data_IF_482904954953
#
_entry.id   IF_482904954953
#
_cell.length_a   1.000
_cell.length_b   1.000
_cell.length_c   1.000
_cell.angle_alpha   90.00
_cell.angle_beta   90.00
_cell.angle_gamma   90.00
#
_symmetry.space_group_name_H-M   'P 1'
#
loop_
_entity.id
_entity.type
_entity.pdbx_description
1 polymer ?
#
# COMPACT_ATOMS: atom_id res chain seq x y z
N UNK A 1 -42.72 -10.46 12.79
CA UNK A 1 -42.93 -10.16 11.56
C UNK A 1 -41.25 -9.43 10.91
N UNK A 2 -40.72 -10.48 10.94
CA UNK A 2 -39.63 -10.33 10.49
C UNK A 2 -39.09 -9.55 9.17
N UNK A 3 -38.78 -8.22 9.01
CA UNK A 3 -38.73 -7.75 7.79
C UNK A 3 -37.48 -8.17 7.09
N UNK A 4 -37.62 -9.11 6.22
CA UNK A 4 -35.84 -9.28 5.42
C UNK A 4 -35.31 -7.71 4.83
N UNK A 5 -34.14 -7.63 5.98
CA UNK A 5 -33.75 -5.95 5.27
C UNK A 5 -33.32 -6.95 3.65
N UNK A 6 -33.73 -5.54 3.26
CA UNK A 6 -33.29 -5.46 1.39
C UNK A 6 -32.42 -6.79 0.96
N UNK A 7 -32.01 -6.88 0.57
CA UNK A 7 -31.08 -7.60 -0.30
C UNK A 7 -29.67 -6.37 -0.63
N UNK A 8 -28.82 -6.64 -0.12
CA UNK A 8 -27.38 -5.28 -0.69
C UNK A 8 -27.88 -5.31 -1.79
N UNK A 9 -27.78 -4.06 -2.27
CA UNK A 9 -27.17 -3.55 -3.92
C UNK A 9 -26.93 -4.57 -4.74
N UNK A 10 -27.00 -5.11 -5.45
CA UNK A 10 -26.63 -6.46 -6.21
C UNK A 10 -25.14 -5.29 -6.63
N UNK A 11 -24.01 -6.03 -6.47
CA UNK A 11 -22.93 -4.56 -7.09
C UNK A 11 -23.42 -4.68 -8.53
N UNK A 12 -23.66 -3.69 -9.25
CA UNK A 12 -23.53 -3.45 -10.39
C UNK A 12 -22.46 -3.42 -10.65
N UNK A 13 -21.55 -4.59 -11.43
CA UNK A 13 -20.48 -4.70 -12.10
C UNK A 13 -20.18 -3.81 -13.09
N UNK A 14 -20.07 -2.78 -12.76
CA UNK A 14 -19.98 -1.45 -13.13
C UNK A 14 -18.34 -1.98 -13.74
N UNK A 15 -18.09 -2.40 -14.69
CA UNK A 15 -16.76 -2.69 -14.89
C UNK A 15 -15.97 -1.69 -15.07
N UNK A 16 -15.15 -1.73 -13.69
CA UNK A 16 -14.45 -0.48 -13.45
C UNK A 16 -13.25 -0.58 -14.69
N UNK A 17 -13.07 0.83 -14.97
CA UNK A 17 -12.30 0.83 -16.25
C UNK A 17 -10.74 0.12 -16.40
N UNK A 18 -10.44 0.11 -17.51
CA UNK A 18 -8.95 -0.85 -17.49
C UNK A 18 -7.92 -0.30 -16.55
N UNK A 19 -7.93 0.96 -16.76
CA UNK A 19 -6.62 1.38 -15.99
C UNK A 19 -7.14 2.30 -14.94
N UNK A 20 -8.37 2.28 -14.28
CA UNK A 20 -9.15 3.11 -13.41
C UNK A 20 -8.29 2.85 -11.86
N UNK A 21 -7.96 3.48 -10.68
CA UNK A 21 -6.97 2.93 -9.54
C UNK A 21 -8.42 2.15 -9.04
N UNK A 22 -7.60 1.04 -8.37
CA UNK A 22 -9.27 -0.22 -7.95
C UNK A 22 -9.91 0.99 -6.82
N UNK A 23 -8.72 1.75 -5.94
CA UNK A 23 -9.42 2.75 -5.12
C UNK A 23 -10.06 4.02 -5.39
N UNK A 24 -9.95 4.19 -6.76
CA UNK A 24 -10.76 5.21 -6.90
C UNK A 24 -12.46 5.54 -6.24
N UNK A 25 -12.36 6.20 -5.36
CA UNK A 25 -13.81 6.61 -4.58
C UNK A 25 -13.94 5.84 -3.42
N UNK A 26 -13.16 5.14 -3.33
CA UNK A 26 -12.65 4.10 -2.07
C UNK A 26 -12.87 4.88 -0.75
N UNK A 27 -13.73 4.75 0.30
CA UNK A 27 -13.95 5.61 1.30
C UNK A 27 -13.27 4.50 2.39
N UNK A 28 -12.58 4.83 2.94
CA UNK A 28 -11.71 4.16 4.08
C UNK A 28 -12.25 4.21 5.73
N UNK A 29 -13.81 3.76 5.88
CA UNK A 29 -14.94 3.87 7.18
C UNK A 29 -15.02 3.19 8.17
N UNK A 30 -13.22 2.45 8.49
CA UNK A 30 -13.21 1.69 8.86
C UNK A 30 -13.19 2.14 10.86
N UNK A 31 -12.51 3.64 10.97
CA UNK A 31 -12.38 4.13 11.71
C UNK A 31 -13.43 5.02 12.35
N UNK A 32 -14.93 5.15 10.96
CA UNK A 32 -15.59 6.56 10.17
C UNK A 32 -14.60 7.47 10.07
N UNK A 33 -13.62 8.07 9.48
CA UNK A 33 -13.27 9.01 8.97
C UNK A 33 -14.19 9.67 8.54
N UNK A 34 -14.86 9.37 7.35
CA UNK A 34 -16.09 10.14 6.80
C UNK A 34 -17.13 10.45 7.48
N UNK A 35 -17.44 11.90 6.73
CA UNK A 35 -18.89 12.12 7.72
C UNK A 35 -20.10 11.80 7.31
N UNK A 36 -19.89 10.92 5.76
CA UNK A 36 -21.62 10.07 5.97
C UNK A 36 -20.98 9.36 6.09
N UNK A 37 -20.43 8.41 6.29
CA UNK A 37 -20.38 7.46 7.40
C UNK A 37 -20.80 7.05 8.63
N UNK A 38 -20.21 8.86 9.08
CA UNK A 38 -20.62 8.52 10.54
C UNK A 38 -22.40 8.88 10.63
N UNK A 39 -22.79 9.88 9.87
CA UNK A 39 -24.04 10.58 9.56
C UNK A 39 -25.01 8.85 9.49
N UNK A 40 -24.83 8.11 8.38
CA UNK A 40 -25.46 7.11 8.46
C UNK A 40 -25.78 6.28 9.52
N UNK A 41 -24.52 5.54 9.99
CA UNK A 41 -24.18 4.90 11.98
C UNK A 41 -25.34 5.88 12.41
N UNK A 42 -25.07 6.91 12.88
CA UNK A 42 -25.91 8.24 13.91
C UNK A 42 -27.19 7.83 13.53
N UNK A 43 -27.99 7.72 11.70
CA UNK A 43 -29.43 7.53 11.58
C UNK A 43 -29.94 6.40 11.89
N UNK A 44 -28.70 5.23 11.88
CA UNK A 44 -29.27 3.87 11.95
C UNK A 44 -28.93 3.35 13.56
N UNK A 45 -27.70 3.17 13.94
CA UNK A 45 -27.91 3.02 14.93
C UNK A 45 -27.01 4.15 16.04
N UNK A 46 -28.19 5.32 16.43
CA UNK A 46 -27.60 6.51 17.66
C UNK A 46 -26.62 5.96 18.85
N UNK A 47 -27.12 4.76 18.92
CA UNK A 47 -26.23 3.78 20.65
C UNK A 47 -24.85 3.35 20.18
N UNK A 48 -24.81 3.58 19.39
CA UNK A 48 -23.54 2.75 18.80
C UNK A 48 -22.78 3.76 18.25
N UNK A 49 -22.91 4.68 18.03
CA UNK A 49 -22.34 6.13 17.42
C UNK A 49 -21.68 6.98 18.70
N UNK A 50 -22.36 6.34 20.07
CA UNK A 50 -22.12 6.95 20.79
C UNK A 50 -20.70 6.50 21.50
N UNK A 51 -20.09 5.31 21.14
CA UNK A 51 -19.11 4.29 21.22
C UNK A 51 -18.22 4.54 20.45
N UNK A 52 -18.84 3.98 18.92
CA UNK A 52 -17.85 4.39 18.27
C UNK A 52 -17.07 5.71 17.53
N UNK A 53 -17.77 7.00 17.59
CA UNK A 53 -17.36 7.65 17.37
C UNK A 53 -16.18 8.70 18.12
N UNK A 54 -14.91 8.64 17.57
CA UNK A 54 -13.75 8.78 18.36
C UNK A 54 -12.81 10.25 17.74
N UNK A 55 -13.49 11.17 17.73
CA UNK A 55 -12.75 12.64 17.64
C UNK A 55 -11.30 12.55 17.49
N UNK A 56 -10.72 12.33 18.61
CA UNK A 56 -9.35 12.84 19.01
C UNK A 56 -8.64 11.81 18.50
N UNK A 57 -9.32 10.26 18.19
CA UNK A 57 -8.08 9.28 17.34
C UNK A 57 -8.29 9.87 15.90
N UNK A 58 -9.58 10.51 15.56
CA UNK A 58 -9.36 10.88 13.82
C UNK A 58 -8.39 12.06 14.20
N UNK A 59 -8.04 13.27 14.60
CA UNK A 59 -8.03 14.01 14.50
C UNK A 59 -6.38 13.35 14.55
N UNK A 60 -5.78 12.64 15.19
CA UNK A 60 -4.26 12.18 15.39
C UNK A 60 -4.06 10.84 14.59
N UNK A 61 -4.99 10.57 14.07
CA UNK A 61 -5.03 9.99 12.08
C UNK A 61 -4.63 10.76 11.26
N UNK A 62 -5.26 11.60 10.97
CA UNK A 62 -5.91 12.72 10.17
C UNK A 62 -4.19 13.56 10.10
N UNK A 63 -3.65 13.95 10.98
CA UNK A 63 -2.43 14.87 11.19
C UNK A 63 -1.41 13.64 10.87
N UNK A 64 -1.55 12.92 10.70
CA UNK A 64 -0.34 11.57 10.06
C UNK A 64 -0.47 11.54 8.37
N UNK A 65 -1.96 10.93 8.20
CA UNK A 65 -2.40 10.42 7.06
C UNK A 65 -1.65 11.23 5.59
N UNK A 66 -2.00 12.59 5.98
CA UNK A 66 -1.72 13.92 5.13
C UNK A 66 -0.22 13.41 4.55
N UNK A 67 0.57 13.80 5.67
CA UNK A 67 2.14 13.38 5.10
C UNK A 67 2.41 12.45 4.62
N UNK A 68 2.22 11.46 5.03
CA UNK A 68 2.38 10.02 4.65
C UNK A 68 2.13 9.57 2.99
N UNK A 69 0.63 10.06 2.51
CA UNK A 69 0.55 10.48 1.60
C UNK A 69 0.95 10.85 0.33
N UNK A 70 0.79 12.34 1.00
CA UNK A 70 1.99 13.31 0.10
C UNK A 70 3.67 13.02 -0.35
N UNK A 71 4.23 12.33 1.18
CA UNK A 71 5.41 11.77 0.71
C UNK A 71 5.80 10.72 -0.27
N UNK A 72 4.30 9.84 0.21
CA UNK A 72 4.91 8.90 -1.06
C UNK A 72 4.20 8.74 -2.41
N UNK A 73 3.52 9.75 -2.90
CA UNK A 73 3.26 10.73 -4.18
C UNK A 73 4.78 11.35 -4.86
N UNK A 74 5.19 12.09 -3.67
CA UNK A 74 6.61 12.77 -4.58
C UNK A 74 7.43 11.85 -4.66
N UNK A 75 7.76 10.39 -3.55
CA UNK A 75 8.64 10.03 -3.92
C UNK A 75 8.60 9.19 -5.02
N UNK A 76 7.40 8.14 -5.30
CA UNK A 76 6.97 7.66 -6.43
C UNK A 76 7.14 8.25 -7.96
N UNK A 77 6.97 9.98 -7.78
CA UNK A 77 6.77 10.23 -8.89
C UNK A 77 8.54 10.95 -9.57
N UNK A 78 8.87 11.28 -8.07
CA UNK A 78 10.53 11.61 -8.78
C UNK A 78 11.03 10.12 -9.00
N UNK A 79 11.10 9.08 -8.65
CA UNK A 79 11.85 7.72 -9.28
C UNK A 79 11.14 7.28 -10.31
N UNK A 80 10.16 7.79 -10.50
CA UNK A 80 9.61 7.06 -12.04
C UNK A 80 9.95 8.15 -12.79
N UNK A 81 9.92 9.30 -12.94
CA UNK A 81 10.54 10.28 -13.08
C UNK A 81 12.22 10.04 -14.04
N UNK A 82 12.95 10.01 -12.80
CA UNK A 82 14.28 9.32 -12.55
C UNK A 82 14.20 8.52 -13.93
N UNK A 83 14.03 7.15 -13.53
CA UNK A 83 14.01 6.48 -14.54
C UNK A 83 13.41 6.26 -15.91
N UNK A 84 12.31 7.17 -16.04
CA UNK A 84 12.19 7.39 -17.64
C UNK A 84 13.02 8.38 -18.76
N UNK A 85 13.60 9.46 -17.64
CA UNK A 85 14.38 10.39 -18.32
C UNK A 85 15.89 9.65 -18.32
N UNK A 86 16.18 8.34 -17.63
CA UNK A 86 17.41 7.61 -17.89
C UNK A 86 17.30 6.57 -19.14
N UNK A 87 16.23 6.21 -18.75
CA UNK A 87 16.13 5.30 -20.30
C UNK A 87 15.48 6.04 -21.60
N UNK A 88 15.03 7.25 -21.34
CA UNK A 88 15.20 8.73 -22.79
C UNK A 88 16.93 8.59 -23.23
N UNK A 89 17.66 9.07 -22.09
CA UNK A 89 18.63 8.84 -21.98
C UNK A 89 19.77 7.80 -23.03
N UNK A 90 19.15 6.65 -22.61
CA UNK A 90 19.96 5.81 -23.15
C UNK A 90 19.37 5.07 -24.46
N UNK A 91 18.46 5.54 -25.05
CA UNK A 91 17.57 4.97 -26.44
C UNK A 91 18.72 6.04 -27.34
N UNK A 92 18.37 7.22 -26.50
CA UNK A 92 18.40 8.27 -27.38
C UNK A 92 20.54 8.26 -28.02
N UNK A 93 20.75 8.08 -26.87
CA UNK A 93 22.39 7.10 -27.27
C UNK A 93 22.60 6.18 -27.71
N UNK A 94 21.68 4.88 -27.83
CA UNK A 94 22.31 4.21 -28.76
C UNK A 94 21.55 4.32 -30.26
N UNK A 95 21.33 5.34 -30.11
CA UNK A 95 20.92 5.75 -31.57
C UNK A 95 21.58 6.73 -32.45
N UNK A 96 22.21 7.57 -32.01
CA UNK A 96 23.24 8.78 -32.04
C UNK A 96 24.43 8.00 -33.17
N UNK A 97 24.59 6.68 -33.43
CA UNK A 97 25.86 6.44 -34.23
C UNK A 97 25.18 6.25 -35.88
N UNK A 98 23.76 5.93 -35.74
CA UNK A 98 22.91 5.98 -36.60
C UNK A 98 23.28 7.52 -37.67
N UNK A 99 22.92 8.63 -36.92
CA UNK A 99 23.01 9.72 -37.48
C UNK A 99 24.59 10.15 -38.07
N UNK A 100 25.57 9.62 -37.35
CA UNK A 100 26.98 9.68 -37.79
C UNK A 100 27.28 8.88 -39.14
N UNK A 101 26.40 7.68 -39.16
CA UNK A 101 26.64 6.43 -40.62
C UNK A 101 25.98 7.51 -41.83
N UNK A 102 24.54 8.33 -41.31
CA UNK A 102 23.90 8.64 -42.33
C UNK A 102 24.22 10.31 -42.57
N UNK A 103 26.12 10.31 -42.38
CA UNK A 103 26.62 11.52 -42.54
C UNK A 103 26.22 13.27 -41.56
N UNK A 104 24.99 13.04 -41.13
CA UNK A 104 24.80 13.98 -40.47
C UNK A 104 25.53 14.24 -39.00
N UNK A 105 26.99 14.76 -38.82
CA UNK A 105 28.18 14.75 -38.16
C UNK A 105 27.32 15.87 -36.82
N UNK A 106 26.46 16.92 -37.29
CA UNK A 106 26.38 17.66 -36.04
C UNK A 106 25.06 17.27 -35.71
N UNK A 107 24.00 16.54 -36.51
CA UNK A 107 23.05 15.91 -35.80
C UNK A 107 22.93 14.77 -34.74
N UNK A 108 24.12 14.28 -34.75
CA UNK A 108 24.68 13.21 -34.08
C UNK A 108 25.63 13.70 -32.84
N UNK A 109 25.92 14.47 -33.22
CA UNK A 109 26.53 15.73 -32.16
C UNK A 109 25.79 16.40 -30.67
N UNK A 110 24.67 16.61 -31.72
CA UNK A 110 23.80 17.16 -31.42
C UNK A 110 22.82 16.14 -29.96
N UNK A 111 22.42 15.43 -30.98
CA UNK A 111 21.55 13.93 -29.92
C UNK A 111 22.57 13.42 -28.91
N UNK A 112 23.76 13.12 -29.23
CA UNK A 112 24.94 12.75 -27.88
C UNK A 112 25.03 13.74 -26.95
N UNK A 113 25.20 15.16 -27.32
CA UNK A 113 24.56 15.79 -25.85
C UNK A 113 23.65 15.60 -25.27
N UNK A 114 22.36 15.85 -26.18
CA UNK A 114 21.12 15.62 -25.15
C UNK A 114 20.94 14.38 -24.46
N UNK A 115 21.42 13.37 -24.83
CA UNK A 115 21.32 12.58 -24.05
C UNK A 115 22.33 12.12 -23.05
N UNK A 116 23.60 13.09 -23.25
CA UNK A 116 24.51 13.42 -21.75
C UNK A 116 23.69 14.51 -20.87
N UNK A 117 23.14 15.17 -20.87
CA UNK A 117 22.42 15.95 -20.18
C UNK A 117 21.05 15.21 -19.63
N UNK A 118 20.54 14.36 -20.36
CA UNK A 118 19.34 13.23 -19.54
C UNK A 118 20.06 12.70 -19.00
N UNK A 119 20.84 12.20 -19.11
CA UNK A 119 21.73 11.09 -18.21
C UNK A 119 22.09 11.72 -16.86
N UNK A 120 22.90 12.87 -16.98
CA UNK A 120 23.05 13.79 -15.71
C UNK A 120 21.70 14.64 -15.08
N UNK A 121 20.48 15.03 -15.72
CA UNK A 121 19.14 15.27 -14.86
C UNK A 121 18.53 13.94 -14.30
N UNK A 122 18.83 12.85 -14.95
CA UNK A 122 18.30 11.22 -14.38
C UNK A 122 19.20 11.02 -13.11
N UNK A 123 20.57 11.25 -13.33
CA UNK A 123 21.52 11.28 -12.05
C UNK A 123 21.39 12.18 -10.93
N UNK A 124 21.05 13.00 -10.98
CA UNK A 124 20.85 14.59 -10.36
C UNK A 124 19.25 13.90 -9.61
N UNK A 125 18.11 13.55 -10.30
CA UNK A 125 17.07 13.26 -9.53
C UNK A 125 17.24 12.12 -8.39
N UNK A 126 17.96 11.15 -9.03
CA UNK A 126 18.30 9.82 -8.11
C UNK A 126 19.03 10.00 -7.23
N UNK A 127 19.89 11.46 -7.25
CA UNK A 127 20.74 11.86 -5.66
C UNK A 127 19.31 12.33 -5.56
N UNK A 128 18.69 13.79 -5.55
CA UNK A 128 18.02 14.17 -4.83
C UNK A 128 16.76 13.01 -4.26
N UNK A 129 16.78 11.95 -4.55
CA UNK A 129 16.23 10.89 -4.51
C UNK A 129 16.42 9.97 -2.87
N UNK A 130 17.87 10.07 -2.92
CA UNK A 130 18.62 9.47 -2.51
C UNK A 130 18.92 10.35 -0.97
N UNK A 131 18.94 11.54 -1.28
CA UNK A 131 19.48 12.69 0.18
C UNK A 131 17.93 12.86 0.99
N UNK A 132 16.77 12.79 -0.06
CA UNK A 132 15.85 12.39 0.52
C UNK A 132 15.16 11.41 1.77
N UNK A 133 16.37 10.71 2.03
CA UNK A 133 16.55 9.59 3.32
C UNK A 133 15.73 10.02 4.43
N UNK A 134 15.36 11.07 4.87
CA UNK A 134 15.09 12.29 6.32
C UNK A 134 13.52 12.10 6.00
N UNK A 135 13.18 11.96 4.11
CA UNK A 135 11.65 12.17 4.10
C UNK A 135 11.15 10.52 4.06
N UNK A 136 11.81 9.72 3.81
CA UNK A 136 11.40 8.10 3.57
C UNK A 136 11.12 7.91 4.87
N UNK A 137 12.13 8.40 6.02
CA UNK A 137 11.93 7.75 7.54
C UNK A 137 10.46 8.68 8.24
N UNK A 138 10.70 9.90 7.68
CA UNK A 138 9.61 10.61 7.90
C UNK A 138 8.27 9.95 7.57
N UNK A 139 8.12 9.18 6.30
CA UNK A 139 7.12 9.03 5.37
C UNK A 139 6.65 7.59 6.52
N UNK A 140 7.73 6.77 6.69
CA UNK A 140 7.28 5.07 7.10
C UNK A 140 6.95 5.67 8.99
N UNK A 141 7.28 6.82 9.60
CA UNK A 141 6.98 6.87 10.95
C UNK A 141 5.52 7.73 10.65
N UNK A 142 5.13 7.97 9.42
CA UNK A 142 3.61 9.24 9.59
C UNK A 142 2.73 7.78 8.90
N UNK A 143 3.11 6.45 8.69
CA UNK A 143 2.42 5.21 7.99
C UNK A 143 2.38 4.12 9.21
N UNK A 144 3.37 4.22 10.20
CA UNK A 144 3.33 3.60 10.93
C UNK A 144 2.12 4.73 11.88
N UNK A 145 2.43 5.88 12.71
CA UNK A 145 1.31 6.24 13.13
C UNK A 145 -0.28 6.43 13.09
N UNK A 146 -0.28 6.05 11.48
CA UNK A 146 -1.68 6.11 10.59
C UNK A 146 -1.94 4.62 11.30
N UNK A 147 -1.36 3.57 11.22
CA UNK A 147 -1.76 2.29 11.61
C UNK A 147 -1.87 2.07 12.65
N UNK A 148 -1.54 2.84 13.73
CA UNK A 148 -1.08 2.55 15.20
C UNK A 148 -2.15 2.95 15.38
N UNK A 149 -3.08 3.87 15.19
CA UNK A 149 -3.95 4.53 15.81
C UNK A 149 -4.96 3.95 15.13
N UNK A 150 -5.27 3.47 13.77
CA UNK A 150 -5.91 2.32 13.57
C UNK A 150 -6.12 1.28 14.50
N UNK A 151 -4.91 0.81 14.80
CA UNK A 151 -5.03 -0.33 15.68
C UNK A 151 -5.90 -0.27 17.11
N UNK A 152 -5.07 0.93 17.81
CA UNK A 152 -5.56 1.48 19.36
C UNK A 152 -7.30 1.78 19.02
N UNK A 153 -7.62 1.92 17.83
CA UNK A 153 -9.67 2.32 17.31
C UNK A 153 -10.15 0.25 18.05
N UNK A 154 -9.51 -0.16 17.29
CA UNK A 154 -10.18 -1.54 17.46
C UNK A 154 -9.32 -2.44 18.76
N UNK A 155 -8.65 -2.03 19.70
CA UNK A 155 -7.99 -2.61 20.38
C UNK A 155 -8.46 -2.43 21.91
N UNK A 156 -8.60 -1.02 22.00
CA UNK A 156 -9.26 -0.14 22.55
C UNK A 156 -11.06 -0.97 22.85
N UNK A 157 -11.72 -1.06 21.79
CA UNK A 157 -12.98 -1.90 22.02
C UNK A 157 -12.94 -3.15 22.19
N UNK A 158 -12.34 -3.68 21.64
CA UNK A 158 -12.19 -5.59 21.83
C UNK A 158 -11.34 -5.47 23.73
N UNK A 159 -10.48 -4.65 23.68
CA UNK A 159 -10.37 -5.39 25.26
C UNK A 159 -11.34 -4.37 26.30
N UNK A 160 -12.04 -3.59 26.35
CA UNK A 160 -13.49 -3.23 27.01
C UNK A 160 -14.94 -3.51 26.38
N UNK A 161 -15.27 -4.39 25.20
CA UNK A 161 -16.17 -4.76 25.20
C UNK A 161 -17.21 -4.71 26.35
N UNK A 162 -17.46 -5.10 27.61
CA UNK A 162 -18.26 -4.61 28.09
C UNK A 162 -18.87 -3.19 28.67
N UNK A 163 -17.54 -2.89 28.60
CA UNK A 163 -17.81 -1.26 29.99
C UNK A 163 -18.58 -0.45 27.80
N UNK A 164 -18.01 -0.47 26.93
CA UNK A 164 -18.09 0.02 25.30
C UNK A 164 -19.74 -0.48 25.91
N UNK A 165 -20.41 -1.91 25.26
CA UNK A 165 -21.86 -1.94 24.89
C UNK A 165 -22.49 -1.25 26.39
N UNK A 166 -21.89 -1.19 27.72
CA UNK A 166 -22.93 -0.35 28.48
C UNK A 166 -23.17 1.13 28.34
N UNK A 167 -21.90 1.85 27.66
CA UNK A 167 -21.88 3.13 27.34
C UNK A 167 -22.60 3.35 26.38
N UNK A 168 -23.22 2.48 25.54
CA UNK A 168 -24.22 2.79 24.67
C UNK A 168 -25.27 3.22 24.78
N UNK A 169 -25.95 3.07 26.39
CA UNK A 169 -27.00 3.18 27.03
C UNK A 169 -27.03 4.05 28.10
N UNK A 170 -25.64 3.99 28.91
CA UNK A 170 -25.55 4.49 30.30
C UNK A 170 -24.87 5.43 29.84
N UNK A 171 -25.06 6.75 30.90
CA UNK A 171 -24.07 8.50 30.77
C UNK A 171 -23.10 7.71 31.76
N UNK A 172 -23.56 7.33 33.04
CA UNK A 172 -22.12 7.41 33.61
C UNK A 172 -21.15 6.34 33.04
N UNK A 173 -21.17 4.90 32.16
CA UNK A 173 -20.55 4.48 31.70
C UNK A 173 -20.35 5.08 30.64
N UNK A 174 -20.89 5.82 29.79
CA UNK A 174 -20.27 6.65 28.71
C UNK A 174 -18.91 7.78 28.96
N UNK A 175 -19.31 7.72 30.41
CA UNK A 175 -18.23 8.64 30.93
C UNK A 175 -16.76 8.17 31.26
N UNK A 176 -16.94 6.93 31.70
CA UNK A 176 -15.87 5.79 31.98
C UNK A 176 -15.22 5.47 30.71
N UNK A 177 -16.11 4.78 29.69
CA UNK A 177 -15.62 4.49 28.31
C UNK A 177 -14.49 6.39 28.02
N UNK A 178 -14.79 7.14 27.35
CA UNK A 178 -14.50 8.16 27.29
C UNK A 178 -13.21 8.55 27.97
N UNK A 179 -12.63 8.09 29.12
CA UNK A 179 -11.62 8.52 29.94
C UNK A 179 -10.48 7.13 29.45
N UNK A 180 -11.29 5.95 29.67
CA UNK A 180 -10.56 4.57 28.91
C UNK A 180 -9.64 5.06 27.41
N UNK A 181 -10.52 5.65 26.39
CA UNK A 181 -10.64 6.26 25.52
C UNK A 181 -9.13 7.08 26.08
N UNK A 182 -8.98 7.95 26.17
CA UNK A 182 -8.10 9.47 26.54
C UNK A 182 -7.04 7.94 27.29
N UNK A 183 -6.90 7.76 28.52
CA UNK A 183 -5.87 6.63 28.84
C UNK A 183 -4.96 5.72 28.07
N UNK A 184 -5.99 5.39 26.87
CA UNK A 184 -5.28 4.53 25.78
C UNK A 184 -4.43 5.41 24.87
N UNK A 185 -5.00 6.84 24.58
CA UNK A 185 -4.96 7.48 23.67
C UNK A 185 -3.09 8.13 24.13
N UNK A 186 -3.37 8.40 25.25
CA UNK A 186 -2.56 8.82 26.23
C UNK A 186 -0.90 7.23 26.24
N UNK A 187 -1.35 6.29 26.16
CA UNK A 187 -0.41 5.53 26.17
C UNK A 187 0.13 5.40 24.78
N UNK A 188 -0.14 5.69 23.94
CA UNK A 188 0.58 6.08 22.13
C UNK A 188 1.98 6.59 23.08
N UNK A 189 3.39 6.27 22.29
CA UNK A 189 4.22 6.40 22.74
C UNK A 189 4.36 8.01 21.95
N UNK A 190 5.24 8.82 22.66
CA UNK A 190 4.93 10.50 21.67
C UNK A 190 5.59 10.42 20.36
N UNK A 191 5.56 10.90 19.43
CA UNK A 191 6.04 11.38 17.98
C UNK A 191 7.00 11.49 17.59
N UNK A 192 8.01 11.66 18.83
CA UNK A 192 9.72 12.37 18.71
C UNK A 192 10.52 11.16 18.16
N UNK A 193 10.26 10.31 18.35
CA UNK A 193 11.25 9.16 17.93
C UNK A 193 10.82 7.96 17.02
N UNK A 194 10.15 8.77 15.70
CA UNK A 194 10.09 7.42 15.05
C UNK A 194 10.62 7.04 14.31
N UNK A 195 11.96 7.28 14.22
CA UNK A 195 13.31 6.76 13.00
C UNK A 195 13.18 5.31 14.16
N UNK A 196 13.30 5.48 15.54
CA UNK A 196 13.53 4.34 16.54
C UNK A 196 12.69 3.01 16.58
N UNK A 197 11.53 3.72 16.73
CA UNK A 197 9.81 2.71 16.79
C UNK A 197 10.12 1.58 15.06
N UNK A 198 9.84 2.73 13.67
CA UNK A 198 9.92 1.89 12.97
C UNK A 198 10.89 0.65 13.03
N UNK A 199 12.51 1.16 13.52
CA UNK A 199 13.40 -0.14 13.46
C UNK A 199 12.78 -0.78 14.30
N UNK A 200 12.40 -1.02 15.60
CA UNK A 200 12.00 -1.63 16.73
C UNK A 200 10.87 -2.39 16.12
N UNK A 201 9.80 -1.96 15.23
CA UNK A 201 8.74 -2.63 14.68
C UNK A 201 9.57 -3.98 13.94
N UNK A 202 10.70 -3.55 12.91
CA UNK A 202 11.10 -4.77 12.10
C UNK A 202 11.79 -5.50 12.21
N UNK A 203 12.45 -5.15 13.56
CA UNK A 203 13.00 -6.27 14.70
C UNK A 203 12.21 -6.83 15.24
N UNK A 204 11.07 -6.98 15.51
CA UNK A 204 9.56 -7.13 16.70
C UNK A 204 9.36 -8.53 15.93
N UNK A 205 10.22 -9.57 15.76
CA UNK A 205 9.64 -11.10 15.15
C UNK A 205 8.71 -11.92 16.22
N UNK A 206 8.79 -11.66 17.11
CA UNK A 206 7.73 -12.47 18.61
C UNK A 206 6.48 -11.95 18.54
N UNK A 207 6.31 -10.74 17.62
CA UNK A 207 4.57 -10.13 17.77
C UNK A 207 4.61 -9.35 19.33
N UNK A 208 5.42 -8.86 19.98
CA UNK A 208 5.67 -8.34 21.17
C UNK A 208 4.93 -6.81 21.30
N UNK A 209 5.11 -6.17 20.12
CA UNK A 209 4.39 -4.92 20.32
C UNK A 209 3.27 -4.79 19.44
N UNK A 210 2.46 -6.15 19.31
CA UNK A 210 1.12 -6.56 18.54
C UNK A 210 0.09 -5.38 19.36
N UNK A 211 0.05 -5.53 20.64
CA UNK A 211 -1.07 -4.77 21.82
C UNK A 211 -0.02 -3.22 22.17
N UNK A 212 -1.10 -2.50 22.08
CA UNK A 212 -0.03 -0.99 22.59
C UNK A 212 -0.27 -0.68 23.97
N UNK A 213 -0.95 -1.60 24.62
CA UNK A 213 -0.70 -1.18 26.42
C UNK A 213 -1.09 -2.88 26.57
N UNK A 214 0.51 -3.08 27.03
CA UNK A 214 1.09 -4.60 27.58
C UNK A 214 -0.23 -5.00 28.38
N UNK A 215 -1.05 -4.77 29.12
CA UNK A 215 -1.85 -5.83 29.71
C UNK A 215 -3.20 -6.31 28.86
N UNK A 216 -2.92 -5.54 27.62
CA UNK A 216 -3.84 -6.45 26.40
C UNK A 216 -3.58 -7.43 25.92
N UNK A 217 -2.19 -8.10 26.14
CA UNK A 217 -1.84 -9.52 25.81
C UNK A 217 -2.87 -10.26 26.36
N UNK A 218 -2.73 -10.47 27.59
CA UNK A 218 -4.20 -11.30 27.97
C UNK A 218 -4.93 -10.69 27.76
N UNK A 219 -6.22 -11.64 27.50
CA UNK A 219 -8.02 -11.60 26.94
C UNK A 219 -8.39 -10.60 28.40
N UNK A 220 -9.54 -9.91 28.38
CA UNK A 220 -9.86 -9.74 28.91
C UNK A 220 -11.29 -10.70 29.17
N UNK A 221 -12.07 -11.32 30.72
CA UNK A 221 -12.50 -11.73 30.56
C UNK A 221 -14.20 -11.81 29.79
N UNK A 222 -14.56 -12.94 29.33
CA UNK A 222 -15.68 -12.52 28.45
C UNK A 222 -16.86 -11.78 29.23
N UNK A 223 -17.54 -10.88 28.17
CA UNK A 223 -18.25 -9.89 28.75
C UNK A 223 -19.74 -10.52 28.72
N UNK A 224 -20.58 -10.41 29.80
CA UNK A 224 -22.09 -10.74 29.79
C UNK A 224 -22.89 -10.34 28.37
N UNK A 225 -23.67 -11.37 27.77
CA UNK A 225 -24.08 -11.18 26.16
C UNK A 225 -25.32 -10.18 26.90
N UNK A 226 -25.34 -9.49 25.77
CA UNK A 226 -26.59 -8.40 25.73
C UNK A 226 -26.85 -7.99 24.40
N UNK A 227 -28.12 -7.36 24.04
CA UNK A 227 -28.49 -7.10 22.83
C UNK A 227 -27.19 -5.94 22.40
N UNK A 228 -27.07 -4.92 23.35
CA UNK A 228 -26.32 -3.65 23.06
C UNK A 228 -24.26 -4.33 22.47
N UNK A 229 -24.17 -5.43 23.56
CA UNK A 229 -22.81 -6.16 23.07
C UNK A 229 -23.08 -7.13 21.50
N UNK A 230 -24.50 -7.40 21.39
CA UNK A 230 -24.03 -7.87 20.00
C UNK A 230 -24.40 -6.94 18.83
N UNK A 231 -25.20 -5.74 18.88
CA UNK A 231 -25.14 -4.96 17.84
C UNK A 231 -23.55 -4.64 17.67
N UNK A 232 -22.92 -4.35 18.50
CA UNK A 232 -21.38 -3.48 18.85
C UNK A 232 -20.59 -4.65 18.42
N UNK A 233 -20.71 -6.13 18.22
CA UNK A 233 -20.05 -7.19 18.03
C UNK A 233 -20.06 -6.34 16.27
N UNK A 234 -21.79 -6.84 15.95
CA UNK A 234 -21.68 -6.67 14.61
C UNK A 234 -20.88 -5.39 13.64
N UNK A 235 -21.21 -4.54 14.90
CA UNK A 235 -20.53 -3.10 13.81
C UNK A 235 -18.86 -3.27 13.91
N UNK A 236 -18.52 -3.72 14.90
CA UNK A 236 -17.29 -3.91 14.95
C UNK A 236 -16.75 -5.05 13.59
N UNK A 237 -17.36 -6.52 13.60
CA UNK A 237 -17.24 -7.52 11.88
C UNK A 237 -16.84 -6.01 10.75
N UNK A 238 -18.56 -5.33 10.52
CA UNK A 238 -18.69 -4.92 9.56
C UNK A 238 -17.01 -3.22 9.07
N UNK A 239 -16.94 -3.19 10.36
CA UNK A 239 -15.45 -1.95 10.32
C UNK A 239 -14.41 -2.74 10.04
N UNK A 240 -14.01 -3.63 10.90
CA UNK A 240 -12.49 -4.18 10.97
C UNK A 240 -12.40 -5.56 9.95
N UNK A 241 -13.59 -6.21 9.49
CA UNK A 241 -12.87 -7.50 8.82
C UNK A 241 -13.75 -7.01 7.34
N UNK A 242 -14.95 -6.73 7.24
CA UNK A 242 -15.78 -6.47 5.89
C UNK A 242 -15.27 -5.31 5.26
N UNK A 243 -14.73 -3.94 5.32
CA UNK A 243 -13.89 -3.23 4.92
C UNK A 243 -12.21 -3.82 4.36
N UNK A 244 -11.64 -4.39 5.73
CA UNK A 244 -10.79 -4.83 5.38
C UNK A 244 -10.61 -5.81 4.22
N UNK A 245 -11.26 -6.98 3.77
CA UNK A 245 -11.33 -7.57 2.93
C UNK A 245 -12.32 -7.27 2.03
N UNK A 246 -13.22 -5.96 1.86
CA UNK A 246 -13.19 -5.19 0.23
C UNK A 246 -11.79 -4.27 0.26
N UNK A 247 -11.23 -4.39 1.09
CA UNK A 247 -10.08 -2.77 0.40
C UNK A 247 -8.92 -4.11 0.06
N UNK A 248 -8.79 -5.34 0.86
CA UNK A 248 -7.77 -5.66 0.16
C UNK A 248 -7.87 -6.70 -1.37
N UNK A 249 -9.35 -7.38 -1.42
CA UNK A 249 -9.61 -7.88 -2.75
C UNK A 249 -10.21 -6.61 -3.84
N UNK A 250 -10.10 -5.47 -3.68
CA UNK A 250 -10.10 -4.46 -4.59
C UNK A 250 -8.42 -4.15 -4.94
N UNK A 251 -7.86 -3.96 -3.98
CA UNK A 251 -5.90 -4.00 -4.30
C UNK A 251 -5.40 -5.35 -5.32
N UNK A 252 -6.80 -6.62 -4.91
CA UNK A 252 -6.16 -7.85 -5.49
C UNK A 252 -6.82 -8.05 -7.03
N UNK A 253 -7.55 -7.25 -7.53
CA UNK A 253 -9.04 -7.38 -8.00
C UNK A 253 -7.82 -7.31 -9.53
N UNK A 254 -8.77 -8.03 -10.58
CA UNK A 254 -8.45 -7.59 -12.43
C UNK A 254 -8.17 -6.80 -12.96
N UNK A 255 -7.67 -5.20 -12.48
CA UNK A 255 -7.75 -4.01 -13.58
C UNK A 255 -6.25 -4.19 -13.70
N UNK A 256 -5.60 -3.39 -14.80
CA UNK A 256 -4.47 -3.40 -15.39
C UNK A 256 -3.83 -1.95 -14.25
N UNK A 257 -4.46 -1.74 -13.41
CA UNK A 257 -4.26 -0.74 -12.26
C UNK A 257 -3.80 -1.45 -10.90
N UNK A 258 -3.99 -2.91 -11.42
CA UNK A 258 -4.46 -3.84 -9.94
C UNK A 258 -2.66 -4.52 -10.11
N UNK A 259 -2.02 -4.63 -8.25
CA UNK A 259 -0.58 -4.85 -8.91
C UNK A 259 0.22 -6.37 -9.26
N UNK A 260 -1.00 -6.80 -9.84
CA UNK A 260 -0.99 -8.88 -10.27
C UNK A 260 -1.03 -8.40 -11.73
N UNK A 261 -1.65 -7.62 -12.34
CA UNK A 261 -1.48 -7.29 -13.96
C UNK A 261 -0.59 -6.21 -14.13
N UNK A 262 -0.17 -5.75 -13.32
CA UNK A 262 0.68 -4.79 -13.68
C UNK A 262 2.05 -5.30 -13.53
N UNK A 263 2.53 -6.35 -12.29
CA UNK A 263 3.39 -7.13 -12.78
C UNK A 263 3.87 -8.49 -13.48
N UNK A 264 2.26 -9.10 -13.95
CA UNK A 264 2.51 -9.43 -15.64
C UNK A 264 2.65 -8.80 -16.82
N UNK A 265 2.19 -7.80 -17.04
CA UNK A 265 2.37 -6.81 -17.70
C UNK A 265 3.93 -6.74 -18.13
N UNK A 266 4.88 -6.07 -17.03
CA UNK A 266 6.03 -5.41 -16.96
C UNK A 266 6.67 -6.85 -17.01
N UNK A 267 6.55 -8.08 -16.66
CA UNK A 267 7.34 -9.12 -16.95
C UNK A 267 7.05 -9.43 -18.50
N UNK A 268 6.33 -9.60 -19.11
CA UNK A 268 5.50 -10.20 -20.33
C UNK A 268 6.32 -9.13 -21.18
N UNK A 269 6.27 -7.46 -21.05
CA UNK A 269 7.20 -7.05 -22.11
C UNK A 269 8.58 -6.77 -21.69
N UNK A 270 8.93 -7.16 -20.48
CA UNK A 270 10.90 -7.24 -20.20
C UNK A 270 11.20 -8.39 -21.13
N UNK A 271 10.61 -9.19 -20.88
CA UNK A 271 10.78 -10.63 -21.93
C UNK A 271 10.68 -10.28 -23.48
N UNK A 272 9.43 -9.88 -24.05
CA UNK A 272 10.01 -9.13 -25.20
C UNK A 272 11.06 -8.41 -25.64
N UNK A 273 10.96 -7.76 -24.53
CA UNK A 273 12.40 -6.17 -25.00
C UNK A 273 13.50 -7.40 -24.96
N UNK A 274 13.51 -8.14 -24.05
CA UNK A 274 15.23 -8.94 -23.96
C UNK A 274 15.12 -9.74 -25.18
N UNK A 275 13.99 -10.92 -26.18
CA UNK A 275 14.13 -11.02 -27.15
C UNK A 275 14.73 -10.44 -28.14
N UNK A 276 13.69 -9.02 -28.50
CA UNK A 276 14.04 -8.11 -29.17
C UNK A 276 15.37 -7.87 -29.27
N UNK A 277 15.98 -7.38 -27.56
CA UNK A 277 17.47 -7.58 -27.81
C UNK A 277 18.49 -8.36 -28.62
N UNK A 278 18.45 -9.12 -28.15
CA UNK A 278 18.88 -11.09 -27.98
C UNK A 278 18.94 -11.05 -29.86
N UNK A 279 18.01 -10.87 -30.31
CA UNK A 279 17.84 -10.90 -32.07
C UNK A 279 18.32 -10.25 -32.85
N UNK A 280 18.22 -8.93 -32.42
CA UNK A 280 19.16 -7.86 -32.81
C UNK A 280 20.22 -7.67 -32.80
N UNK A 281 20.79 -8.26 -31.44
CA UNK A 281 22.51 -8.12 -31.44
C UNK A 281 22.79 -9.61 -32.31
N UNK A 282 21.78 -11.01 -32.52
CA UNK A 282 22.51 -12.29 -33.11
C UNK A 282 22.44 -10.87 -34.49
N UNK A 283 21.67 -10.66 -35.04
CA UNK A 283 21.58 -9.95 -36.42
C UNK A 283 22.99 -9.29 -36.52
N UNK A 284 23.57 -8.33 -35.67
CA UNK A 284 24.55 -7.83 -36.03
C UNK A 284 25.68 -8.48 -35.86
N UNK A 285 25.79 -9.39 -35.15
CA UNK A 285 26.82 -10.78 -35.31
C UNK A 285 26.47 -11.30 -36.39
N UNK A 286 26.19 -12.02 -37.58
CA UNK A 286 25.38 -12.18 -38.30
C UNK A 286 26.16 -11.27 -39.49
N UNK A 287 25.52 -10.11 -39.55
CA UNK A 287 26.26 -9.14 -40.54
C UNK A 287 27.79 -9.15 -40.57
N UNK A 288 28.28 -9.06 -39.28
CA UNK A 288 29.49 -8.76 -39.12
C UNK A 288 30.18 -10.32 -39.86
N UNK A 289 29.73 -11.09 -39.37
CA UNK A 289 30.35 -12.06 -39.84
C UNK A 289 30.02 -12.14 -41.48
N UNK A 290 29.21 -12.28 -42.13
CA UNK A 290 29.60 -11.79 -43.46
C UNK A 290 29.88 -10.72 -44.40
N UNK A 291 31.01 -10.15 -43.07
CA UNK A 291 32.24 -9.48 -43.59
C UNK A 291 31.45 -7.77 -43.62
N UNK A 292 30.69 -7.55 -43.19
CA UNK A 292 29.89 -6.09 -42.87
C UNK A 292 30.68 -5.46 -41.87
N UNK A 293 30.95 -4.19 -42.01
CA UNK A 293 31.95 -3.32 -40.77
C UNK A 293 31.08 -2.91 -39.90
N UNK A 294 31.30 -2.78 -38.74
CA UNK A 294 30.93 -1.88 -37.42
C UNK A 294 30.57 -0.40 -37.86
N UNK A 295 30.68 0.32 -39.20
CA UNK A 295 30.38 1.20 -39.77
C UNK A 295 29.64 1.15 -40.21
N UNK A 296 28.80 -0.08 -40.98
CA UNK A 296 28.07 -0.69 -41.52
C UNK A 296 26.55 0.01 -41.46
N UNK A 297 25.53 0.88 -41.66
CA UNK A 297 24.23 1.25 -41.58
C UNK A 297 23.27 0.24 -40.62
N UNK A 298 23.43 -0.98 -41.55
CA UNK A 298 22.44 -2.34 -41.00
C UNK A 298 23.03 -3.02 -39.48
N UNK A 299 24.30 -2.91 -39.64
CA UNK A 299 25.09 -3.26 -38.19
C UNK A 299 24.97 -2.02 -37.24
N UNK A 300 25.05 -0.71 -37.17
CA UNK A 300 24.60 0.03 -36.22
C UNK A 300 23.26 0.10 -35.65
N UNK A 301 21.97 -0.09 -36.85
CA UNK A 301 20.82 0.14 -36.60
C UNK A 301 20.62 -1.14 -35.92
N UNK A 302 21.22 -2.11 -35.88
CA UNK A 302 20.74 -3.77 -35.01
C UNK A 302 21.50 -3.79 -33.70
N UNK A 303 22.38 -3.08 -34.17
CA UNK A 303 22.72 -2.89 -32.44
C UNK A 303 22.09 -1.69 -31.59
N UNK A 304 21.94 -0.60 -32.26
CA UNK A 304 21.13 0.31 -31.77
C UNK A 304 19.63 -0.22 -31.32
N UNK A 305 18.83 -0.84 -31.90
CA UNK A 305 17.91 -1.55 -31.51
C UNK A 305 18.14 -2.72 -30.47
N UNK A 306 19.18 -3.50 -30.22
CA UNK A 306 19.54 -4.44 -28.97
C UNK A 306 19.75 -3.39 -27.72
N UNK A 307 20.55 -2.29 -28.10
CA UNK A 307 20.52 -1.56 -26.96
C UNK A 307 19.54 -0.84 -25.86
N UNK A 308 18.95 0.09 -27.01
CA UNK A 308 17.08 0.29 -26.60
C UNK A 308 16.37 -0.50 -26.09
N UNK A 309 16.14 -1.97 -26.79
CA UNK A 309 15.48 -2.71 -26.02
C UNK A 309 15.91 -3.00 -24.91
N UNK A 310 16.80 -3.12 -24.64
CA UNK A 310 17.92 -3.64 -22.93
C UNK A 310 17.92 -2.64 -22.30
N UNK A 311 17.73 -1.00 -22.49
CA UNK A 311 17.47 -0.20 -21.80
C UNK A 311 16.06 -0.10 -21.34
N UNK A 312 15.53 -0.51 -22.30
CA UNK A 312 13.73 -0.17 -22.01
C UNK A 312 13.24 -1.54 -21.05
N UNK A 313 14.06 -2.99 -20.98
CA UNK A 313 13.75 -3.98 -20.40
C UNK A 313 14.28 -3.59 -18.85
N UNK A 314 15.40 -2.99 -18.66
CA UNK A 314 16.29 -2.34 -17.57
C UNK A 314 14.75 -1.69 -16.70
N UNK A 315 14.73 -0.34 -17.75
CA UNK A 315 13.89 0.25 -16.90
C UNK A 315 12.75 -0.32 -16.38
N UNK A 316 11.48 -0.79 -17.42
CA UNK A 316 10.73 -1.38 -16.67
C UNK A 316 10.91 -2.73 -15.45
N UNK A 317 12.26 -2.94 -15.62
CA UNK A 317 12.20 -3.75 -14.26
C UNK A 317 12.44 -2.91 -13.03
N UNK A 318 13.62 -1.69 -13.35
CA UNK A 318 13.68 -0.97 -12.25
C UNK A 318 12.64 -0.55 -12.02
N UNK A 319 11.68 0.17 -12.42
CA UNK A 319 9.95 0.40 -12.24
C UNK A 319 9.03 -0.63 -11.45
N UNK A 320 8.96 -1.50 -11.87
CA UNK A 320 8.48 -2.97 -11.58
C UNK A 320 9.03 -3.30 -9.66
N UNK A 321 10.46 -3.74 -9.97
CA UNK A 321 10.79 -3.79 -8.70
C UNK A 321 11.11 -2.48 -7.42
N UNK A 322 10.92 -1.13 -8.36
CA UNK A 322 10.63 0.06 -7.30
C UNK A 322 9.59 0.17 -6.89
N UNK A 323 8.17 -0.01 -7.52
CA UNK A 323 6.82 -0.09 -7.18
C UNK A 323 6.51 -0.94 -6.52
N UNK A 324 7.08 -2.30 -6.09
CA UNK A 324 6.90 -3.24 -4.98
C UNK A 324 5.84 -3.67 -5.52
N UNK A 325 4.68 -3.97 -6.74
CA UNK A 325 3.63 -4.55 -6.87
C UNK A 325 3.47 -5.97 -6.26
N UNK A 326 4.97 -7.23 -6.75
CA UNK A 326 4.82 -8.33 -6.62
C UNK A 326 5.02 -8.28 -5.31
N UNK A 327 5.75 -7.72 -4.01
CA UNK A 327 5.89 -8.06 -2.98
C UNK A 327 4.50 -7.47 -2.09
N UNK A 328 4.00 -6.58 -2.68
CA UNK A 328 2.73 -5.99 -1.91
C UNK A 328 1.59 -6.95 -2.05
N UNK A 329 1.08 -8.01 -3.62
CA UNK A 329 0.33 -8.71 -4.30
C UNK A 329 0.53 -10.21 -3.07
N UNK A 330 1.75 -10.36 -2.59
CA UNK A 330 2.13 -11.09 -1.73
C UNK A 330 1.09 -11.10 -0.27
N UNK A 331 1.87 -9.92 0.29
CA UNK A 331 1.14 -8.94 1.61
C UNK A 331 -0.21 -8.98 1.59
N UNK A 332 -0.91 -8.47 0.81
CA UNK A 332 -2.33 -8.31 0.31
C UNK A 332 -3.02 -9.84 0.34
N UNK A 333 -2.56 -10.45 -0.43
CA UNK A 333 -3.49 -12.09 -0.47
C UNK A 333 -2.91 -12.50 0.91
N UNK A 334 -1.82 -12.64 1.52
CA UNK A 334 -1.84 -13.01 3.07
C UNK A 334 -3.01 -12.49 4.14
N UNK A 335 -2.78 -11.25 4.15
CA UNK A 335 -3.67 -10.36 4.88
C UNK A 335 -5.21 -10.53 4.49
N UNK A 336 -5.65 -11.03 3.52
CA UNK A 336 -6.96 -11.02 2.64
C UNK A 336 -7.37 -12.42 3.74
N UNK A 337 -6.98 -13.54 2.99
CA UNK A 337 -6.56 -14.69 3.32
C UNK A 337 -7.33 -14.63 4.85
N UNK A 338 -5.94 -13.86 5.71
CA UNK A 338 -6.35 -14.10 7.30
C UNK A 338 -7.75 -13.42 7.81
N UNK A 339 -8.08 -12.33 7.30
CA UNK A 339 -9.35 -11.65 7.14
C UNK A 339 -10.37 -12.17 7.01
N UNK A 340 -10.52 -13.29 5.93
CA UNK A 340 -11.48 -14.15 5.68
C UNK A 340 -11.72 -15.13 6.60
N UNK A 341 -10.57 -15.59 7.10
CA UNK A 341 -10.73 -16.44 8.31
C UNK A 341 -11.05 -16.03 9.42
N UNK A 342 -10.84 -15.29 9.72
CA UNK A 342 -11.06 -14.12 11.04
C UNK A 342 -12.47 -14.06 10.91
N UNK A 343 -13.00 -13.27 9.57
CA UNK A 343 -14.41 -13.56 9.69
C UNK A 343 -15.52 -14.70 9.43
N UNK A 344 -14.86 -15.54 8.98
CA UNK A 344 -15.75 -16.97 8.96
C UNK A 344 -15.49 -17.64 10.62
N UNK A 345 -14.15 -17.66 11.41
CA UNK A 345 -14.43 -17.65 13.13
C UNK A 345 -15.18 -16.72 13.14
N UNK A 346 -15.68 -15.68 13.18
CA UNK A 346 -16.68 -14.86 14.01
C UNK A 346 -17.77 -14.92 13.73
N UNK A 347 -18.26 -15.25 12.43
CA UNK A 347 -19.77 -15.41 12.20
C UNK A 347 -20.11 -16.90 12.56
N UNK A 348 -19.10 -18.29 12.35
CA UNK A 348 -19.70 -19.18 12.94
C UNK A 348 -19.17 -19.48 14.15
N UNK A 349 -18.37 -18.72 15.05
CA UNK A 349 -18.42 -19.33 16.56
C UNK A 349 -19.27 -18.67 17.43
N UNK A 350 -19.33 -18.39 18.30
CA UNK A 350 -19.73 -18.14 20.09
C UNK A 350 -19.24 -16.89 20.50
N UNK A 351 -19.69 -16.78 21.49
CA UNK A 351 -19.06 -14.88 21.93
C UNK A 351 -17.40 -15.04 22.65
N UNK A 352 -16.81 -16.29 22.71
CA UNK A 352 -15.63 -16.38 22.71
C UNK A 352 -14.90 -16.52 21.56
N UNK A 353 -14.98 -17.56 20.90
CA UNK A 353 -14.52 -17.01 19.54
C UNK A 353 -14.70 -16.02 18.52
N UNK A 354 -15.63 -15.44 18.45
CA UNK A 354 -15.68 -13.77 18.08
C UNK A 354 -15.13 -12.82 18.40
N UNK A 355 -14.61 -12.64 19.68
CA UNK A 355 -13.51 -11.79 20.83
C UNK A 355 -12.71 -12.61 19.82
N UNK A 356 -11.72 -13.61 20.21
CA UNK A 356 -10.81 -13.99 19.28
C UNK A 356 -10.35 -13.97 17.93
N UNK A 357 -11.46 -14.08 17.38
CA UNK A 357 -11.42 -13.33 15.54
C UNK A 357 -11.21 -11.95 15.86
N UNK A 358 -11.83 -11.39 16.64
CA UNK A 358 -11.36 -9.86 16.47
C UNK A 358 -9.67 -9.37 16.78
N UNK A 359 -9.29 -10.24 18.17
CA UNK A 359 -8.35 -10.32 18.51
C UNK A 359 -7.18 -10.74 17.60
N UNK A 360 -7.59 -12.14 17.02
CA UNK A 360 -6.65 -12.26 15.70
C UNK A 360 -6.45 -11.22 14.64
N UNK A 361 -7.47 -10.59 14.16
CA UNK A 361 -7.29 -9.68 13.14
C UNK A 361 -6.47 -8.25 13.58
N UNK A 362 -6.46 -8.01 14.99
CA UNK A 362 -5.55 -7.15 15.50
C UNK A 362 -4.01 -7.46 15.24
N UNK A 363 -3.98 -8.78 15.64
CA UNK A 363 -2.25 -9.68 15.07
C UNK A 363 -1.83 -9.60 13.79
N UNK A 364 -3.18 -10.42 12.92
CA UNK A 364 -2.60 -10.21 11.27
C UNK A 364 -2.20 -8.18 10.95
N UNK A 365 -3.34 -7.34 11.15
CA UNK A 365 -2.82 -5.89 10.96
C UNK A 365 -2.05 -5.42 11.10
N UNK A 366 -1.12 -5.86 12.67
CA UNK A 366 0.40 -5.41 12.80
C UNK A 366 1.31 -6.45 12.02
N UNK A 367 0.97 -7.63 11.74
CA UNK A 367 1.90 -8.05 10.35
C UNK A 367 2.21 -7.90 9.53
N UNK A 368 0.59 -7.53 8.82
CA UNK A 368 0.78 -6.54 7.43
C UNK A 368 1.83 -5.00 7.68
N UNK A 369 1.55 -4.31 9.24
CA UNK A 369 2.48 -3.42 8.91
C UNK A 369 3.38 -3.37 9.38
N UNK A 370 4.44 -4.31 10.06
CA UNK A 370 5.85 -4.78 10.04
C UNK A 370 6.14 -5.26 8.74
N UNK A 371 5.48 -6.16 8.02
CA UNK A 371 5.74 -6.36 6.58
C UNK A 371 6.40 -5.47 5.75
N UNK A 372 4.99 -4.70 5.79
CA UNK A 372 5.44 -3.31 4.58
C UNK A 372 6.31 -2.03 5.42
N UNK A 373 6.79 -2.28 6.29
CA UNK A 373 7.71 -1.48 6.77
C UNK A 373 9.01 -1.57 6.43
N UNK A 374 9.10 -3.26 6.94
CA UNK A 374 10.32 -4.25 6.28
C UNK A 374 10.75 -4.23 5.33
N UNK A 375 9.79 -4.44 4.48
CA UNK A 375 10.19 -4.34 2.96
C UNK A 375 10.28 -2.85 2.54
N UNK A 376 9.88 -2.05 2.72
CA UNK A 376 10.06 -0.44 2.24
C UNK A 376 11.64 0.19 3.06
N UNK A 377 11.77 -0.67 4.43
CA UNK A 377 12.95 -0.05 4.82
C UNK A 377 14.05 -0.75 4.35
N UNK A 378 14.01 -1.84 3.53
CA UNK A 378 15.40 -2.61 3.09
C UNK A 378 15.41 -2.37 1.67
N UNK A 379 14.38 -1.61 0.79
CA UNK A 379 14.57 -0.81 -0.55
C UNK A 379 15.49 -0.16 -1.11
N UNK A 380 17.04 -0.07 0.10
CA UNK A 380 18.09 1.15 -0.77
C UNK A 380 18.79 0.37 -1.65
#
# INVERSE_FOLDING_TARGET
MSESAPPPPADADARIPLFADPLAGWVNDDILLDKDARRRLGAEHPQALRVLDWPELRALFNKHEAPANHHARRDRRLGLTSVLVGVAALVLAAFTPLAGAAGQAAGAQIAGALAAFLALAAGALALCQMMAARSKAEWLGSRYWTERARGLYFQVLVNNLDLAARAMTDDAALGAWKRARAQALDALPPAGDLAGRVRDMTRDVADDEVWILPAWRTAPPAPETSPQLDLLLSCLRAQRMDVQIDYSRRKLGDSLAAPRQQADAARRAVGGLTVAAVAAAGLAGVLLTFGFTLSALGVQAAVAVAAAAAALALGLRAVNDGLFPASDLVRYAWYNAAAVQARAQFDGGDLEARIDALRAMEGHAYRDLRGFIASHTRSR
#
